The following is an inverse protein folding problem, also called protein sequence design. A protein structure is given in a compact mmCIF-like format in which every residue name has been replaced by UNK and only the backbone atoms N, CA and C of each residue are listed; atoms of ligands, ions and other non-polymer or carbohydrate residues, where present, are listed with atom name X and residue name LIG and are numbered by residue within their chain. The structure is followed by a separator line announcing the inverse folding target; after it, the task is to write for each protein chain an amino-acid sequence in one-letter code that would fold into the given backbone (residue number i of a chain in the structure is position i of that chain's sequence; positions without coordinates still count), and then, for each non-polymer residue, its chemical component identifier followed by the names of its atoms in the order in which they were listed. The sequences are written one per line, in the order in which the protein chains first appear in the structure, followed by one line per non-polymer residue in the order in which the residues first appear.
data_IF_671693644008
#
_entry.id   IF_671693644008
#
_cell.length_a   1.000
_cell.length_b   1.000
_cell.length_c   1.000
_cell.angle_alpha   90.00
_cell.angle_beta   90.00
_cell.angle_gamma   90.00
#
_symmetry.space_group_name_H-M   'P 1'
#
loop_
_entity.id
_entity.type
_entity.pdbx_description
1 polymer ?
#
# COMPACT_ATOMS: atom_id res chain seq x y z
N UNK A 1 -0.34 21.18 3.69
CA UNK A 1 -1.47 21.18 3.15
C UNK A 1 -2.12 19.65 3.55
N UNK A 2 -3.34 20.12 4.02
CA UNK A 2 -4.06 19.18 4.90
C UNK A 2 -4.36 17.73 3.79
N UNK A 3 -4.28 16.62 3.93
CA UNK A 3 -4.63 16.02 2.84
C UNK A 3 -6.01 15.19 2.82
N UNK A 4 -6.97 14.86 2.19
CA UNK A 4 -8.17 14.35 2.53
C UNK A 4 -8.16 12.80 2.08
N UNK A 5 -7.34 11.88 2.21
CA UNK A 5 -7.18 10.66 2.56
C UNK A 5 -6.67 9.79 3.80
N UNK A 6 -7.40 9.19 3.73
CA UNK A 6 -6.78 8.29 5.28
C UNK A 6 -5.27 8.35 5.54
N UNK A 7 -4.71 8.95 6.22
CA UNK A 7 -3.52 8.68 6.30
C UNK A 7 -2.52 7.90 6.75
N UNK A 8 -1.64 7.20 6.07
CA UNK A 8 -0.86 5.87 6.70
C UNK A 8 -0.12 5.94 7.83
N UNK A 9 0.20 4.95 7.86
CA UNK A 9 0.39 3.51 7.08
C UNK A 9 -0.80 2.80 6.88
N UNK A 10 -0.99 1.79 5.77
CA UNK A 10 -2.19 1.18 5.55
C UNK A 10 -1.56 -0.28 5.72
N UNK A 11 -2.06 -1.17 5.97
CA UNK A 11 -2.08 -2.77 5.96
C UNK A 11 -3.17 -3.49 5.65
N UNK A 12 -2.68 -5.03 4.99
CA UNK A 12 -3.30 -5.52 4.79
C UNK A 12 -4.33 -6.81 5.72
N UNK A 13 -5.27 -7.13 5.37
CA UNK A 13 -5.88 -8.12 6.52
C UNK A 13 -6.75 -9.40 6.54
N UNK A 14 -6.16 -10.50 5.93
CA UNK A 14 -7.04 -11.69 5.59
C UNK A 14 -8.17 -11.37 6.14
N UNK A 15 -9.23 -11.60 5.43
CA UNK A 15 -10.54 -11.66 6.36
C UNK A 15 -11.28 -13.45 6.13
N UNK A 16 -10.86 -14.19 4.74
CA UNK A 16 -11.81 -14.75 4.74
C UNK A 16 -11.07 -15.65 3.35
N UNK A 17 -11.27 -17.08 2.78
CA UNK A 17 -10.52 -17.05 1.31
C UNK A 17 -11.32 -16.75 0.61
N UNK A 18 -9.89 -16.02 -0.25
CA UNK A 18 -10.19 -14.93 -1.47
C UNK A 18 -10.92 -13.52 -0.62
N UNK A 19 -10.68 -13.02 0.23
CA UNK A 19 -11.46 -11.81 0.46
C UNK A 19 -10.11 -10.75 1.84
N UNK A 20 -9.53 -9.88 1.21
CA UNK A 20 -8.40 -9.43 2.30
C UNK A 20 -9.04 -7.76 2.21
N UNK A 21 -9.19 -7.45 3.23
CA UNK A 21 -9.16 -5.72 3.53
C UNK A 21 -7.78 -5.01 4.13
N UNK A 22 -7.52 -3.92 3.11
CA UNK A 22 -6.65 -2.59 2.94
C UNK A 22 -6.98 -1.78 4.33
N UNK A 23 -6.67 -1.75 5.11
CA UNK A 23 -7.15 -0.78 6.50
C UNK A 23 -6.12 -0.14 6.92
N UNK A 24 -6.26 0.93 8.03
CA UNK A 24 -5.46 1.50 8.62
C UNK A 24 -6.30 1.72 10.22
N UNK A 25 -4.85 0.77 11.07
CA UNK A 25 -5.15 0.79 12.71
C UNK A 25 -4.68 1.81 13.44
N UNK A 26 -5.78 2.85 14.11
CA UNK A 26 -5.46 3.88 14.79
C UNK A 26 -4.52 3.49 15.82
N UNK A 27 -4.20 4.02 16.73
CA UNK A 27 -3.67 4.23 17.99
C UNK A 27 -4.45 3.79 19.26
N UNK A 28 -5.66 3.71 18.98
CA UNK A 28 -6.85 3.38 20.10
C UNK A 28 -6.88 1.98 19.47
N UNK A 29 -6.99 1.50 18.66
CA UNK A 29 -6.65 -0.08 18.39
C UNK A 29 -7.97 -0.57 17.06
N UNK A 30 -8.76 0.75 16.72
CA UNK A 30 -9.39 0.84 15.92
C UNK A 30 -9.22 0.92 14.65
N UNK A 31 -9.83 -0.08 13.77
CA UNK A 31 -9.62 -0.14 12.34
C UNK A 31 -10.23 1.12 11.37
N UNK A 32 -9.80 1.03 10.22
CA UNK A 32 -10.73 1.96 9.30
C UNK A 32 -10.33 1.40 7.56
N UNK A 33 -11.21 0.75 7.86
CA UNK A 33 -11.55 -0.35 6.15
C UNK A 33 -11.03 1.02 5.03
N UNK A 34 -9.91 1.13 4.38
CA UNK A 34 -10.17 1.58 2.92
C UNK A 34 -10.66 0.73 2.05
N UNK A 35 -10.55 -0.39 1.74
CA UNK A 35 -10.95 -0.97 0.90
C UNK A 35 -11.11 -2.44 1.48
N UNK A 36 -11.97 -3.19 0.45
CA UNK A 36 -12.45 -4.82 0.68
C UNK A 36 -12.04 -5.60 -1.37
N UNK A 37 -10.97 -6.24 -1.20
CA UNK A 37 -10.90 -7.25 -2.25
C UNK A 37 -11.68 -8.59 -2.39
N UNK A 38 -12.26 -9.08 -3.37
CA UNK A 38 -12.69 -10.10 -3.26
C UNK A 38 -12.03 -10.78 -4.48
N UNK A 39 -11.71 -12.03 -4.15
CA UNK A 39 -10.77 -13.35 -5.44
C UNK A 39 -12.01 -13.36 -6.67
N UNK A 40 -12.77 -13.51 -6.61
CA UNK A 40 -14.11 -13.31 -7.41
C UNK A 40 -13.90 -12.55 -8.49
N UNK A 41 -13.40 -11.22 -8.48
CA UNK A 41 -13.54 -10.25 -9.20
C UNK A 41 -12.17 -10.28 -10.12
N UNK A 42 -11.51 -11.38 -10.23
CA UNK A 42 -9.48 -11.58 -10.79
C UNK A 42 -9.79 -12.18 -11.42
N UNK A 43 -9.52 -12.27 -12.97
CA UNK A 43 -9.26 -13.37 -13.93
C UNK A 43 -8.30 -13.76 -14.47
N UNK A 44 -8.22 -14.70 -14.11
CA UNK A 44 -7.21 -15.38 -14.39
C UNK A 44 -5.65 -15.38 -15.45
N UNK A 45 -6.80 -14.76 -16.49
CA UNK A 45 -6.08 -14.24 -17.48
C UNK A 45 -5.08 -12.82 -17.84
N UNK A 46 -5.56 -11.52 -17.09
CA UNK A 46 -5.12 -10.49 -16.26
C UNK A 46 -3.84 -10.73 -15.61
N UNK A 47 -3.70 -12.03 -14.76
CA UNK A 47 -2.95 -11.96 -13.55
C UNK A 47 -2.69 -11.52 -12.60
N UNK A 48 -2.10 -11.74 -11.32
CA UNK A 48 -2.23 -11.47 -9.87
C UNK A 48 -2.94 -12.04 -9.37
N UNK A 49 -2.80 -11.59 -8.35
CA UNK A 49 -3.70 -12.15 -7.07
C UNK A 49 -4.10 -11.09 -6.23
N UNK A 50 -5.10 -11.90 -5.14
CA UNK A 50 -5.53 -10.91 -4.11
C UNK A 50 -4.77 -10.66 -3.32
N UNK A 51 -3.56 -10.91 -2.76
CA UNK A 51 -2.48 -11.05 -2.16
C UNK A 51 -1.94 -9.89 -2.53
N UNK A 52 -1.17 -10.33 -3.77
CA UNK A 52 -0.33 -8.99 -4.14
C UNK A 52 -1.07 -7.56 -4.59
N UNK A 53 -2.15 -7.70 -5.05
CA UNK A 53 -2.91 -6.66 -5.25
C UNK A 53 -3.44 -6.08 -4.03
N UNK A 54 -3.57 -6.50 -3.04
CA UNK A 54 -4.22 -5.87 -1.40
C UNK A 54 -2.76 -5.34 -1.08
N UNK A 55 -1.14 -5.96 -1.01
CA UNK A 55 -0.22 -5.16 -0.65
C UNK A 55 0.15 -4.08 -1.31
N UNK A 56 0.18 -3.91 -3.01
CA UNK A 56 0.40 -2.87 -3.60
C UNK A 56 -0.81 -1.59 -3.52
N UNK A 57 -1.60 -2.00 -2.71
CA UNK A 57 -2.68 -1.24 -2.82
C UNK A 57 -2.48 -0.45 -1.36
N UNK A 58 -2.16 -1.29 -0.59
CA UNK A 58 -1.61 -1.03 1.43
C UNK A 58 -0.20 -0.18 1.16
N UNK A 59 0.32 0.18 0.35
CA UNK A 59 1.65 0.25 -0.19
C UNK A 59 1.57 1.99 -0.46
N UNK A 60 0.28 2.53 -0.98
CA UNK A 60 0.09 3.54 -1.81
C UNK A 60 0.69 4.80 -0.92
N UNK A 61 0.39 5.08 0.64
CA UNK A 61 0.71 6.29 1.13
C UNK A 61 2.48 5.87 1.13
N UNK A 62 2.97 5.16 1.27
CA UNK A 62 3.90 5.18 1.23
C UNK A 62 4.86 5.61 0.07
N UNK A 63 4.29 4.82 -1.09
CA UNK A 63 4.92 5.33 -2.28
C UNK A 63 4.53 6.52 -2.78
N UNK A 64 3.61 7.05 -2.44
CA UNK A 64 3.29 8.64 -2.67
C UNK A 64 4.58 9.59 -2.08
N UNK A 65 4.27 8.95 -0.96
CA UNK A 65 5.37 9.55 0.24
C UNK A 65 6.98 9.56 -0.30
N UNK A 66 7.34 8.30 -1.19
CA UNK A 66 8.58 8.17 -1.92
C UNK A 66 8.46 8.77 -3.04
N UNK A 67 7.71 9.40 -3.87
CA UNK A 67 7.70 10.22 -4.98
C UNK A 67 7.86 11.67 -4.22
N UNK A 68 6.77 11.70 -3.82
CA UNK A 68 7.25 12.63 -2.98
C UNK A 68 8.41 13.41 -2.62
N UNK A 69 9.55 12.51 -2.06
CA UNK A 69 10.75 12.72 -1.82
C UNK A 69 11.74 13.01 -2.94
N UNK A 70 11.40 12.21 -3.75
CA UNK A 70 12.24 12.19 -5.49
C UNK A 70 12.00 13.45 -5.85
N UNK A 71 11.02 13.87 -5.81
CA UNK A 71 10.89 15.23 -7.16
C UNK A 71 10.93 16.41 -5.84
N UNK A 72 11.50 16.35 -5.00
CA UNK A 72 12.17 17.33 -4.13
C UNK A 72 13.23 18.22 -4.69
N UNK A 73 13.77 19.46 -4.83
CA UNK A 73 14.51 20.04 -5.10
C UNK A 73 15.84 19.49 -4.46
N UNK A 74 15.88 18.91 -3.11
CA UNK A 74 17.02 18.61 -2.40
C UNK A 74 16.71 16.98 -2.37
N UNK A 75 16.14 16.37 -3.18
CA UNK A 75 16.62 14.86 -3.28
C UNK A 75 17.84 14.93 -3.16
N UNK A 76 18.07 13.38 -2.64
CA UNK A 76 19.54 12.77 -2.79
C UNK A 76 19.80 11.37 -3.05
N UNK A 77 21.05 10.90 -2.80
CA UNK A 77 20.63 9.37 -2.66
C UNK A 77 20.36 8.49 -1.82
N UNK A 78 19.99 9.06 -0.33
CA UNK A 78 18.98 8.56 1.13
C UNK A 78 17.72 8.51 0.19
N UNK A 79 17.27 9.20 -0.97
CA UNK A 79 15.58 9.57 -1.08
C UNK A 79 15.50 8.52 -2.12
N UNK A 80 16.62 8.04 -2.88
CA UNK A 80 16.59 6.91 -4.09
C UNK A 80 16.74 5.52 -3.23
N UNK A 81 17.45 5.36 -2.27
CA UNK A 81 17.53 4.18 -1.78
C UNK A 81 16.17 3.95 -0.87
N UNK A 82 15.55 4.96 0.01
CA UNK A 82 14.58 4.79 0.11
C UNK A 82 13.07 4.19 -0.64
N UNK A 83 13.13 5.11 -1.89
CA UNK A 83 12.14 4.70 -2.87
C UNK A 83 12.40 3.00 -3.22
N UNK A 84 13.78 2.74 -3.64
CA UNK A 84 14.13 1.57 -3.70
C UNK A 84 13.36 0.41 -2.82
N UNK A 85 13.32 1.05 -1.72
CA UNK A 85 12.94 -0.26 -0.55
C UNK A 85 11.16 0.03 -0.78
N UNK A 86 10.51 1.15 -0.32
CA UNK A 86 9.43 0.91 -0.92
C UNK A 86 8.57 0.27 -2.02
N UNK A 87 9.27 0.39 -3.10
CA UNK A 87 8.73 -0.40 -4.42
C UNK A 87 9.03 -2.17 -4.06
N UNK A 88 10.69 -2.43 -3.54
CA UNK A 88 10.58 -3.69 -3.19
C UNK A 88 9.27 -4.52 -2.08
N UNK A 89 9.19 -3.64 -1.11
CA UNK A 89 8.11 -3.69 -0.31
C UNK A 89 6.45 -3.62 -0.73
N UNK A 90 6.47 -2.85 -2.18
CA UNK A 90 5.10 -2.92 -2.44
C UNK A 90 4.95 -4.24 -3.84
N UNK A 91 6.00 -4.63 -4.09
CA UNK A 91 6.13 -5.93 -4.78
C UNK A 91 6.33 -6.96 -3.94
N UNK A 92 6.42 -6.95 -3.01
CA UNK A 92 6.35 -8.29 -2.04
C UNK A 92 8.23 -8.78 -1.94
N UNK A 93 8.70 -8.13 -2.46
CA UNK A 93 10.39 -8.61 -2.40
C UNK A 93 11.08 -8.73 -1.19
N UNK A 94 10.70 -8.50 -0.13
CA UNK A 94 11.31 -8.30 1.33
C UNK A 94 10.90 -9.01 2.03
#
# INVERSE_FOLDING_TARGET
MKTQFTPGPWTTKKIDIGCNDVCRVGNDGLRTRICRLHATQIEPEHGGDIESNARLISSAPDLLFALERLVHPMADDDDVTYAHAIIAKAKGMT
#
